data_IF_770330282723
#
_entry.id   IF_770330282723
#
_cell.length_a   1.000
_cell.length_b   1.000
_cell.length_c   1.000
_cell.angle_alpha   90.00
_cell.angle_beta   90.00
_cell.angle_gamma   90.00
#
_symmetry.space_group_name_H-M   'P 1'
#
loop_
_entity.id
_entity.type
_entity.pdbx_description
1 polymer ?
#
# COMPACT_ATOMS: atom_id res chain seq x y z
N UNK A 1 3.65 -12.71 8.55
CA UNK A 1 2.39 -11.98 7.88
C UNK A 1 2.83 -12.08 6.48
N UNK A 2 1.40 -12.81 5.73
CA UNK A 2 1.80 -12.85 4.43
C UNK A 2 1.61 -11.68 3.59
N UNK A 3 2.02 -11.24 2.23
CA UNK A 3 1.91 -10.70 1.59
C UNK A 3 0.65 -10.76 0.39
N UNK A 4 -0.09 -10.31 0.36
CA UNK A 4 -1.47 -10.75 -0.68
C UNK A 4 -2.04 -9.35 -1.38
N UNK A 5 -2.21 -9.60 -2.43
CA UNK A 5 -2.75 -8.53 -3.62
C UNK A 5 -4.00 -8.53 -4.06
N UNK A 6 -4.38 -7.99 -4.00
CA UNK A 6 -5.98 -8.07 -5.02
C UNK A 6 -5.50 -7.94 -6.02
N UNK A 7 -6.29 -8.36 -7.31
CA UNK A 7 -6.42 -8.02 -8.35
C UNK A 7 -5.96 -6.61 -9.10
N UNK A 8 -6.35 -5.81 -8.27
CA UNK A 8 -6.81 -4.14 -8.74
C UNK A 8 -5.12 -3.41 -8.08
N UNK A 9 -5.00 -4.00 -6.89
CA UNK A 9 -3.73 -3.67 -6.23
C UNK A 9 -2.14 -4.44 -7.30
N UNK A 10 -2.43 -5.57 -7.49
CA UNK A 10 -1.48 -6.17 -8.43
C UNK A 10 -1.52 -5.49 -9.72
N UNK A 11 -2.59 -4.72 -10.24
CA UNK A 11 -2.56 -3.90 -11.69
C UNK A 11 -1.80 -2.65 -11.24
N UNK A 12 -2.37 -1.73 -10.22
CA UNK A 12 -1.43 -0.77 -9.67
C UNK A 12 -0.24 -0.90 -9.50
N UNK A 13 0.47 -2.00 -9.11
CA UNK A 13 2.13 -2.37 -8.93
C UNK A 13 2.56 -2.40 -10.23
N UNK A 14 2.32 -2.93 -11.04
CA UNK A 14 2.59 -3.33 -12.23
C UNK A 14 2.41 -2.49 -12.85
N UNK A 15 1.83 -1.56 -13.09
CA UNK A 15 1.74 -0.31 -13.90
C UNK A 15 3.16 0.29 -13.56
N UNK A 16 3.74 0.69 -12.43
CA UNK A 16 5.20 1.15 -11.79
C UNK A 16 6.20 0.43 -12.53
N UNK A 17 6.05 -0.77 -12.88
CA UNK A 17 7.22 -1.58 -13.23
C UNK A 17 7.32 -0.99 -15.28
N UNK A 18 6.68 -1.00 -15.56
CA UNK A 18 6.78 -0.07 -16.67
C UNK A 18 6.29 1.48 -17.20
N UNK A 19 6.53 2.02 -15.87
CA UNK A 19 5.98 3.78 -16.02
C UNK A 19 7.12 3.95 -15.16
N UNK A 20 7.76 3.74 -13.88
CA UNK A 20 8.66 4.56 -13.10
C UNK A 20 9.39 3.29 -12.31
N UNK A 21 10.63 3.23 -12.38
CA UNK A 21 11.23 2.40 -11.46
C UNK A 21 11.35 3.19 -9.93
N UNK A 22 11.65 3.91 -9.99
CA UNK A 22 12.35 5.23 -8.39
C UNK A 22 10.58 4.74 -7.99
N UNK A 23 9.05 4.77 -8.65
CA UNK A 23 8.05 4.53 -7.83
C UNK A 23 8.31 3.22 -7.23
N UNK A 24 8.15 2.05 -8.01
CA UNK A 24 8.42 0.92 -8.14
C UNK A 24 9.44 0.36 -6.65
N UNK A 25 10.40 1.30 -6.36
CA UNK A 25 11.40 0.81 -5.15
C UNK A 25 10.98 1.76 -3.99
N UNK A 26 10.34 2.70 -4.08
CA UNK A 26 9.19 3.23 -2.88
C UNK A 26 8.46 2.06 -2.44
N UNK A 27 8.11 2.07 -3.22
CA UNK A 27 6.24 1.07 -3.00
C UNK A 27 6.89 0.08 -2.06
N UNK A 28 8.05 -0.67 -2.84
CA UNK A 28 8.81 -1.80 -2.08
C UNK A 28 9.17 -1.77 -0.41
N UNK A 29 9.76 -0.55 -0.40
CA UNK A 29 10.22 0.05 0.94
C UNK A 29 8.83 -0.18 1.93
N UNK A 30 7.85 0.35 1.18
CA UNK A 30 6.46 0.80 2.12
C UNK A 30 5.79 -0.34 2.22
N UNK A 31 6.03 -1.66 1.65
CA UNK A 31 5.45 -2.77 1.99
C UNK A 31 6.53 -3.59 2.77
N UNK A 32 7.53 -3.07 2.75
CA UNK A 32 8.85 -3.78 3.52
C UNK A 32 8.32 -3.65 4.93
N UNK A 33 7.94 -2.34 5.12
CA UNK A 33 7.65 -1.89 6.28
C UNK A 33 6.19 -2.11 7.01
N UNK A 34 5.88 -1.89 6.08
CA UNK A 34 4.18 -2.47 6.45
C UNK A 34 4.37 -3.90 6.85
N UNK A 35 4.85 -4.92 5.91
CA UNK A 35 5.00 -5.88 6.61
C UNK A 35 5.53 -6.30 8.09
N UNK A 36 6.81 -5.48 8.53
CA UNK A 36 7.24 -5.24 10.00
C UNK A 36 6.74 -5.14 10.90
N UNK A 37 5.59 -3.51 10.39
CA UNK A 37 4.35 -2.98 11.41
C UNK A 37 3.19 -1.79 10.42
N UNK A 38 2.18 -2.82 10.24
CA UNK A 38 1.20 -1.75 9.47
C UNK A 38 0.90 -1.11 10.01
N UNK A 39 1.15 -0.36 11.00
CA UNK A 39 0.40 0.31 11.76
C UNK A 39 1.20 1.79 12.30
N UNK A 40 2.57 1.79 11.99
CA UNK A 40 3.36 2.26 12.00
C UNK A 40 4.60 2.63 11.59
N UNK A 41 5.61 4.13 11.40
CA UNK A 41 6.67 3.53 10.16
C UNK A 41 6.67 4.95 9.21
N UNK A 42 7.34 4.40 8.76
CA UNK A 42 7.87 5.50 7.20
C UNK A 42 6.48 5.95 6.49
N UNK A 43 6.23 7.54 6.33
CA UNK A 43 5.49 7.54 5.04
C UNK A 43 4.10 7.58 5.75
N UNK A 44 4.31 8.19 6.82
CA UNK A 44 2.65 8.72 7.40
C UNK A 44 1.92 7.46 7.19
N UNK A 45 1.66 5.99 8.14
CA UNK A 45 0.66 5.26 7.71
C UNK A 45 -0.47 5.78 9.07
N UNK A 46 -1.77 5.58 8.27
CA UNK A 46 -3.00 6.56 8.04
C UNK A 46 -4.04 5.59 8.13
N UNK A 47 -4.87 5.42 9.54
CA UNK A 47 -6.49 4.67 9.09
C UNK A 47 -6.62 5.10 8.43
N UNK A 48 -7.69 4.06 7.62
CA UNK A 48 -8.63 5.01 6.48
C UNK A 48 -10.72 4.37 7.17
N UNK A 49 -10.57 4.92 8.54
CA UNK A 49 -12.09 4.67 9.00
C UNK A 49 -12.92 4.83 8.30
N UNK A 50 -12.94 5.39 7.56
CA UNK A 50 -14.04 5.84 6.77
C UNK A 50 -14.69 5.05 5.62
N UNK A 51 -13.57 4.37 5.15
CA UNK A 51 -13.52 3.29 4.24
C UNK A 51 -13.88 1.91 3.97
N UNK A 52 -12.87 1.47 5.01
CA UNK A 52 -13.10 -0.29 5.14
C UNK A 52 -12.01 -0.08 6.54
N UNK A 53 -13.02 -1.14 7.30
CA UNK A 53 -12.73 -1.06 8.41
C UNK A 53 -10.77 -2.12 8.30
N UNK A 54 -9.83 -1.59 9.70
CA UNK A 54 -8.67 -2.43 9.18
C UNK A 54 -7.82 -2.11 8.51
N UNK A 55 -7.96 -1.18 7.15
CA UNK A 55 -7.41 0.08 6.14
C UNK A 55 -6.55 0.52 6.42
N UNK A 56 -5.35 0.72 5.96
CA UNK A 56 -4.41 2.03 6.48
C UNK A 56 -4.01 2.45 4.90
N UNK A 57 -3.48 3.54 4.64
CA UNK A 57 -2.66 4.11 3.71
C UNK A 57 -1.05 4.49 3.80
N UNK A 58 -0.36 4.63 3.57
CA UNK A 58 0.73 5.00 3.75
C UNK A 58 1.44 6.27 2.04
N UNK A 59 2.44 7.09 2.08
CA UNK A 59 2.19 8.21 0.90
C UNK A 59 3.17 7.38 0.24
N UNK A 60 3.00 7.03 -0.79
CA UNK A 60 3.41 7.00 -2.08
C UNK A 60 4.43 8.08 -2.57
N UNK A 61 3.61 9.23 -2.80
CA UNK A 61 3.62 10.66 -3.56
C UNK A 61 3.03 11.61 -2.83
N UNK A 62 2.88 12.85 -3.62
CA UNK A 62 2.06 13.67 -3.51
C UNK A 62 0.26 13.32 -3.87
N UNK A 63 0.49 12.32 -5.22
CA UNK A 63 -0.73 12.08 -5.72
C UNK A 63 -0.82 10.41 -5.60
N UNK A 64 -0.25 9.86 -5.25
CA UNK A 64 -0.21 8.16 -4.96
C UNK A 64 0.15 8.00 -3.73
N UNK A 65 -1.35 6.91 -3.12
CA UNK A 65 -1.13 6.60 -2.20
C UNK A 65 -0.84 4.70 -2.51
N UNK A 66 -0.27 3.74 -0.98
CA UNK A 66 -0.54 2.82 -1.29
C UNK A 66 -1.18 2.12 0.01
N UNK A 67 -2.78 1.69 -0.42
CA UNK A 67 -3.46 1.02 0.72
C UNK A 67 -3.52 0.09 0.98
N UNK A 68 -3.63 -0.55 1.93
CA UNK A 68 -3.67 -1.68 2.46
C UNK A 68 -4.53 -2.16 3.40
N UNK A 69 -4.98 -3.51 3.68
CA UNK A 69 -5.86 -3.91 4.99
C UNK A 69 -5.07 -5.07 5.41
N UNK A 70 -5.18 -4.84 6.90
CA UNK A 70 -4.73 -6.46 7.62
C UNK A 70 -5.38 -7.39 7.80
N UNK A 71 -5.68 -7.92 7.02
CA UNK A 71 -7.03 -9.26 7.27
C UNK A 71 -6.04 -10.49 8.29
N UNK A 72 -5.93 -10.57 9.33
CA UNK A 72 -5.34 -11.88 10.31
C UNK A 72 -3.87 -11.83 9.56
N UNK A 73 -3.52 -12.53 9.58
CA UNK A 73 -1.92 -12.71 9.26
C UNK A 73 -1.87 -12.06 8.08
N UNK A 74 -2.32 -11.60 6.72
CA UNK A 74 -2.33 -11.05 5.57
C UNK A 74 -1.65 -9.93 5.73
N UNK A 75 -0.88 -9.57 4.98
CA UNK A 75 -1.04 -7.87 4.29
C UNK A 75 -1.27 -7.79 2.82
N UNK A 76 -2.67 -6.96 3.02
CA UNK A 76 -3.37 -7.48 1.89
C UNK A 76 -3.51 -5.79 1.01
N UNK A 77 -2.55 -5.87 -0.17
CA UNK A 77 -2.60 -4.69 -0.76
C UNK A 77 -3.89 -4.45 -1.85
N UNK A 78 -4.22 -3.52 -1.46
CA UNK A 78 -5.38 -2.91 -2.72
C UNK A 78 -5.32 -1.91 -3.19
N UNK A 79 -4.48 -0.80 -3.23
CA UNK A 79 -4.17 -0.14 -4.16
C UNK A 79 -3.28 0.34 -3.51
N UNK A 80 -2.00 0.96 -5.32
CA UNK A 80 -0.63 1.25 -5.17
C UNK A 80 -0.58 3.06 -6.18
N UNK A 81 -1.38 3.31 -6.42
CA UNK A 81 -1.89 4.03 -7.52
C UNK A 81 -3.25 5.07 -6.96
N UNK A 82 -3.00 6.61 -7.58
CA UNK A 82 -4.32 7.47 -6.71
C UNK A 82 -4.30 7.88 -5.47
N UNK A 83 -4.95 8.77 -5.45
CA UNK A 83 -5.95 9.34 -3.94
C UNK A 83 -6.63 7.84 -3.77
N UNK A 84 -6.94 7.31 -2.53
CA UNK A 84 -8.50 6.62 -1.90
C UNK A 84 -9.19 7.92 -2.07
N UNK A 85 -10.22 6.78 -2.19
CA UNK A 85 -11.94 7.84 -2.44
C UNK A 85 -12.82 7.13 -0.70
#
# INVERSE_FOLDING_TARGET
MRLVFTPHGWGDYTYWLGADRATVKRINRLIDDALRDPTSGIAKPEPLRHMLAGAWSRRISEEHRLVYLVDGDDLVILQARFHYK
#
